data_IF_283553801015
#
_entry.id   IF_283553801015
#
_cell.length_a   1.000
_cell.length_b   1.000
_cell.length_c   1.000
_cell.angle_alpha   90.00
_cell.angle_beta   90.00
_cell.angle_gamma   90.00
#
_symmetry.space_group_name_H-M   'P 1'
#
loop_
_entity.id
_entity.type
_entity.pdbx_description
1 polymer ?
#
# COMPACT_ATOMS: atom_id res chain seq x y z
N UNK A 1 -13.22 -26.15 -42.90
CA UNK A 1 -13.78 -25.55 -41.48
C UNK A 1 -12.47 -26.46 -40.55
N UNK A 2 -12.31 -27.52 -40.35
CA UNK A 2 -11.00 -28.33 -39.23
C UNK A 2 -9.38 -27.72 -39.91
N UNK A 3 -9.10 -27.72 -40.96
CA UNK A 3 -7.72 -27.38 -41.65
C UNK A 3 -7.39 -25.98 -40.89
N UNK A 4 -8.82 -24.80 -40.82
CA UNK A 4 -8.50 -23.71 -40.69
C UNK A 4 -8.35 -22.93 -39.37
N UNK A 5 -9.06 -23.92 -38.21
CA UNK A 5 -9.32 -24.08 -36.79
C UNK A 5 -7.59 -24.36 -36.71
N UNK A 6 -7.18 -25.72 -37.44
CA UNK A 6 -5.93 -26.45 -37.11
C UNK A 6 -4.54 -25.44 -37.42
N UNK A 7 -4.81 -24.43 -38.05
CA UNK A 7 -3.80 -23.87 -38.87
C UNK A 7 -3.71 -21.98 -37.62
N UNK A 8 -4.89 -21.97 -37.14
CA UNK A 8 -4.93 -21.11 -36.10
C UNK A 8 -4.32 -21.37 -35.17
N UNK A 9 -4.73 -22.21 -34.11
CA UNK A 9 -4.04 -22.92 -33.44
C UNK A 9 -2.64 -23.08 -33.26
N UNK A 10 -2.36 -23.54 -34.58
CA UNK A 10 -1.06 -23.77 -34.48
C UNK A 10 0.08 -22.59 -34.33
N UNK A 11 -0.74 -20.99 -35.18
CA UNK A 11 -0.48 -20.12 -35.36
C UNK A 11 -0.38 -18.76 -33.82
N UNK A 12 -1.06 -19.23 -33.64
CA UNK A 12 -1.50 -19.40 -32.04
C UNK A 12 -0.46 -19.67 -30.58
N UNK A 13 -0.08 -20.76 -30.91
CA UNK A 13 0.85 -21.47 -30.12
C UNK A 13 2.37 -20.71 -30.46
N UNK A 14 2.30 -20.86 -32.43
CA UNK A 14 4.30 -20.46 -32.45
C UNK A 14 4.19 -18.87 -32.15
N UNK A 15 3.06 -17.99 -32.39
CA UNK A 15 2.97 -16.58 -31.92
C UNK A 15 3.15 -16.74 -30.04
N UNK A 16 2.86 -17.59 -29.49
CA UNK A 16 2.64 -17.05 -27.96
C UNK A 16 4.24 -18.01 -27.67
N UNK A 17 4.52 -19.08 -28.36
CA UNK A 17 5.77 -19.78 -28.29
C UNK A 17 7.32 -18.49 -28.61
N UNK A 18 7.43 -17.86 -29.61
CA UNK A 18 7.70 -16.72 -29.94
C UNK A 18 7.88 -15.21 -28.92
N UNK A 19 7.12 -14.97 -28.67
CA UNK A 19 6.84 -13.83 -27.37
C UNK A 19 7.39 -14.50 -26.29
N UNK A 20 7.38 -15.82 -25.77
CA UNK A 20 7.87 -16.24 -24.71
C UNK A 20 9.77 -16.29 -24.84
N UNK A 21 10.08 -17.12 -26.10
CA UNK A 21 11.28 -17.40 -26.41
C UNK A 21 11.68 -15.79 -26.57
N UNK A 22 11.05 -14.71 -26.87
CA UNK A 22 11.76 -13.14 -26.99
C UNK A 22 11.79 -12.76 -25.41
N UNK A 23 11.16 -12.47 -25.06
CA UNK A 23 11.04 -11.79 -23.82
C UNK A 23 12.09 -13.05 -22.72
N UNK A 24 11.72 -14.00 -22.57
CA UNK A 24 12.62 -14.58 -21.76
C UNK A 24 14.53 -14.65 -21.93
N UNK A 25 14.53 -14.32 -23.28
CA UNK A 25 16.06 -14.70 -23.61
C UNK A 25 16.97 -13.05 -23.81
N UNK A 26 15.86 -12.12 -22.94
CA UNK A 26 15.96 -10.45 -22.34
C UNK A 26 17.47 -9.98 -21.75
N UNK A 27 17.73 -11.18 -20.87
CA UNK A 27 18.82 -11.22 -19.99
C UNK A 27 20.20 -11.66 -21.19
N UNK A 28 20.18 -12.63 -21.91
CA UNK A 28 20.55 -12.93 -22.43
C UNK A 28 22.35 -12.31 -22.87
N UNK A 29 23.63 -12.71 -22.82
CA UNK A 29 24.91 -11.77 -22.86
C UNK A 29 24.94 -10.63 -22.36
N UNK A 30 23.74 -10.18 -21.52
CA UNK A 30 24.02 -8.86 -20.41
C UNK A 30 24.81 -9.52 -19.15
N UNK A 31 25.74 -9.99 -19.20
CA UNK A 31 26.58 -9.95 -18.13
C UNK A 31 25.97 -10.07 -16.37
N UNK A 32 24.39 -10.34 -16.39
CA UNK A 32 23.84 -10.06 -14.87
C UNK A 32 23.32 -11.52 -14.64
N UNK A 33 23.25 -12.30 -13.13
CA UNK A 33 22.48 -13.32 -13.09
C UNK A 33 21.29 -13.33 -12.95
N UNK A 34 20.48 -14.10 -13.90
CA UNK A 34 19.13 -14.08 -14.15
C UNK A 34 18.51 -15.43 -13.76
N UNK A 35 16.70 -15.06 -13.88
CA UNK A 35 16.03 -15.92 -13.88
C UNK A 35 15.91 -16.82 -15.26
N UNK A 36 16.14 -17.79 -15.60
CA UNK A 36 15.80 -18.50 -17.10
C UNK A 36 13.81 -18.77 -17.08
N UNK A 37 13.79 -19.27 -18.31
CA UNK A 37 12.25 -19.32 -18.02
C UNK A 37 11.66 -20.14 -16.86
N UNK A 38 12.30 -21.29 -16.88
CA UNK A 38 12.00 -22.06 -16.16
C UNK A 38 11.95 -22.05 -14.30
N UNK A 39 13.09 -21.00 -14.05
CA UNK A 39 12.99 -20.29 -13.18
C UNK A 39 12.17 -19.56 -12.73
N UNK A 40 11.86 -18.75 -13.70
CA UNK A 40 10.44 -17.28 -13.62
C UNK A 40 9.09 -18.88 -13.64
N UNK A 41 8.62 -19.42 -13.98
CA UNK A 41 7.82 -20.71 -13.81
C UNK A 41 7.94 -21.26 -12.32
N UNK A 42 8.92 -21.28 -11.93
CA UNK A 42 9.35 -21.81 -10.34
C UNK A 42 9.37 -20.61 -9.36
N UNK A 43 9.65 -19.55 -9.74
CA UNK A 43 9.77 -18.67 -9.14
C UNK A 43 7.55 -18.02 -8.69
N UNK A 44 7.04 -17.85 -10.03
CA UNK A 44 5.78 -18.09 -9.80
C UNK A 44 4.80 -18.95 -8.96
N UNK A 45 5.40 -20.26 -9.18
CA UNK A 45 5.11 -21.66 -8.21
C UNK A 45 4.85 -21.47 -6.60
N UNK A 46 6.50 -20.98 -6.20
CA UNK A 46 6.88 -20.64 -5.11
C UNK A 46 6.47 -19.80 -4.59
N UNK A 47 5.67 -18.44 -5.54
CA UNK A 47 5.19 -17.28 -4.56
C UNK A 47 3.46 -17.86 -4.38
N UNK A 48 3.26 -18.66 -5.07
CA UNK A 48 1.67 -19.39 -5.13
C UNK A 48 1.90 -20.41 -3.60
N UNK A 49 2.82 -20.93 -3.02
CA UNK A 49 2.78 -21.74 -2.49
C UNK A 49 3.53 -21.75 -0.62
N UNK A 50 4.29 -20.80 -0.87
CA UNK A 50 5.33 -19.95 0.20
C UNK A 50 5.28 -18.76 0.32
N UNK A 51 5.93 -18.21 1.42
CA UNK A 51 5.58 -16.59 2.60
C UNK A 51 6.36 -15.96 0.79
N UNK A 52 6.13 -15.18 0.69
CA UNK A 52 6.95 -13.98 -0.58
C UNK A 52 8.23 -13.65 -0.34
N UNK A 53 8.54 -13.27 1.21
CA UNK A 53 9.74 -12.71 1.87
C UNK A 53 10.91 -13.83 1.38
N UNK A 54 10.10 -15.17 2.41
CA UNK A 54 11.20 -16.35 2.02
C UNK A 54 11.67 -16.91 0.75
N UNK A 55 10.66 -16.60 -0.40
CA UNK A 55 11.14 -16.74 -1.85
C UNK A 55 11.61 -15.39 -2.66
N UNK A 56 11.60 -14.36 -1.92
CA UNK A 56 12.72 -13.49 -2.61
C UNK A 56 13.95 -13.33 -1.88
N UNK A 57 14.38 -14.24 -0.93
CA UNK A 57 15.55 -14.34 0.15
C UNK A 57 16.11 -15.03 -0.14
N UNK A 58 15.27 -16.13 -0.76
CA UNK A 58 15.92 -17.69 -1.69
C UNK A 58 16.70 -17.24 -2.76
N UNK A 59 15.57 -16.77 -3.29
CA UNK A 59 16.37 -15.56 -5.10
C UNK A 59 17.59 -15.25 -4.84
N UNK A 60 17.83 -13.93 -3.55
CA UNK A 60 18.76 -13.35 -3.49
C UNK A 60 19.73 -14.13 -2.90
N UNK A 61 19.62 -14.78 -1.88
CA UNK A 61 20.98 -15.82 -1.90
C UNK A 61 21.50 -16.66 -3.09
N UNK A 62 20.88 -16.95 -3.66
CA UNK A 62 21.53 -18.04 -4.90
C UNK A 62 21.90 -16.95 -6.04
N UNK A 63 21.15 -15.82 -6.42
CA UNK A 63 22.06 -14.78 -7.58
C UNK A 63 22.09 -13.75 -6.93
N UNK A 64 22.36 -13.62 -5.70
CA UNK A 64 23.36 -12.22 -5.38
C UNK A 64 22.07 -11.10 -5.17
N UNK A 65 22.95 -9.93 -5.05
CA UNK A 65 22.61 -8.60 -4.45
C UNK A 65 21.59 -7.47 -5.85
N UNK A 66 22.33 -8.87 -6.82
CA UNK A 66 21.83 -7.96 -8.11
C UNK A 66 21.20 -9.36 -9.41
N UNK A 67 20.05 -9.30 -9.87
CA UNK A 67 19.44 -10.38 -10.91
C UNK A 67 18.23 -10.06 -11.23
N UNK A 68 18.67 -10.55 -12.54
CA UNK A 68 17.24 -10.33 -14.12
C UNK A 68 16.19 -11.16 -13.53
N UNK A 69 15.03 -10.57 -13.82
CA UNK A 69 13.80 -11.39 -13.12
C UNK A 69 12.84 -10.87 -14.60
N UNK A 70 11.72 -10.83 -14.36
CA UNK A 70 10.40 -10.90 -15.04
C UNK A 70 8.98 -9.94 -14.39
N UNK A 71 8.50 -9.52 -14.53
CA UNK A 71 6.95 -9.21 -14.16
C UNK A 71 6.35 -9.83 -15.25
N UNK A 72 5.96 -11.16 -15.36
CA UNK A 72 5.46 -11.66 -16.79
C UNK A 72 6.15 -11.64 -17.39
N UNK A 73 5.55 -10.95 -18.56
CA UNK A 73 6.21 -10.32 -19.66
C UNK A 73 7.17 -9.32 -19.85
N UNK A 74 7.53 -8.60 -18.99
CA UNK A 74 8.58 -7.20 -18.70
C UNK A 74 9.32 -7.64 -18.75
N UNK A 75 10.80 -7.84 -18.67
CA UNK A 75 11.91 -8.07 -17.58
C UNK A 75 11.61 -6.90 -16.99
N UNK A 76 12.25 -7.39 -15.64
CA UNK A 76 12.47 -6.67 -14.49
C UNK A 76 13.98 -7.09 -13.82
N UNK A 77 14.73 -5.70 -13.46
CA UNK A 77 15.74 -6.08 -12.31
C UNK A 77 15.44 -5.91 -11.25
N UNK A 78 15.87 -7.12 -10.50
CA UNK A 78 15.87 -7.12 -8.86
C UNK A 78 17.42 -6.69 -8.40
N UNK A 79 17.20 -5.75 -7.62
CA UNK A 79 18.57 -4.57 -6.81
C UNK A 79 18.17 -4.53 -5.17
N UNK A 80 19.45 -5.06 -4.74
CA UNK A 80 19.52 -5.31 -3.49
C UNK A 80 20.54 -4.58 -2.93
N UNK A 81 21.39 -4.01 -4.00
CA UNK A 81 22.62 -3.12 -3.47
C UNK A 81 22.25 -1.38 -2.95
N UNK A 82 22.53 -1.26 -1.61
CA UNK A 82 22.19 -0.48 -1.02
C UNK A 82 22.31 1.11 -2.07
N UNK A 83 23.83 0.92 -2.35
CA UNK A 83 24.60 2.30 -2.99
C UNK A 83 23.09 2.71 -4.57
N UNK A 84 22.94 1.51 -5.04
CA UNK A 84 21.97 1.48 -6.64
C UNK A 84 20.66 1.91 -6.08
N UNK A 85 19.88 1.15 -4.86
CA UNK A 85 18.87 1.51 -4.53
C UNK A 85 19.02 3.13 -4.02
N UNK A 86 19.93 3.98 -3.51
CA UNK A 86 20.65 4.81 -3.33
C UNK A 86 20.15 5.94 -4.74
N UNK A 87 20.66 5.34 -5.92
CA UNK A 87 20.94 6.58 -7.14
C UNK A 87 19.39 5.93 -7.97
N UNK A 88 19.04 4.86 -7.60
CA UNK A 88 17.22 4.64 -8.50
C UNK A 88 16.24 5.63 -7.77
N UNK A 89 16.34 6.04 -6.46
CA UNK A 89 15.31 6.19 -5.77
C UNK A 89 15.67 7.92 -5.27
N UNK A 90 16.66 8.25 -5.34
CA UNK A 90 17.30 9.79 -5.09
C UNK A 90 17.90 10.37 -6.16
N UNK A 91 18.61 9.75 -7.12
CA UNK A 91 19.35 10.88 -7.82
C UNK A 91 19.30 10.72 -9.78
N UNK A 92 18.42 9.32 -9.64
CA UNK A 92 17.79 9.38 -11.19
C UNK A 92 16.27 9.19 -10.77
N UNK A 93 15.59 9.56 -9.50
CA UNK A 93 14.22 9.57 -9.86
C UNK A 93 13.33 9.51 -11.53
N UNK A 94 13.75 10.56 -11.71
CA UNK A 94 12.73 11.16 -12.72
C UNK A 94 12.99 9.97 -13.95
N UNK A 95 13.90 9.05 -13.92
CA UNK A 95 14.26 7.83 -15.07
C UNK A 95 13.12 6.69 -14.22
N UNK A 96 12.50 6.75 -12.94
CA UNK A 96 11.75 5.87 -12.30
C UNK A 96 10.26 6.53 -11.25
N UNK A 97 9.76 7.47 -12.12
CA UNK A 97 9.13 7.80 -11.07
C UNK A 97 7.29 7.10 -11.45
N UNK A 98 7.45 6.04 -12.55
CA UNK A 98 6.25 5.45 -12.67
C UNK A 98 5.92 4.03 -11.77
N UNK A 99 5.24 4.01 -11.32
CA UNK A 99 5.02 2.68 -9.89
C UNK A 99 3.88 1.94 -10.88
N UNK A 100 4.72 0.60 -11.64
CA UNK A 100 3.32 -0.47 -12.06
C UNK A 100 2.88 -0.26 -13.48
N UNK A 101 2.21 -0.85 -13.91
CA UNK A 101 1.68 -0.88 -15.29
C UNK A 101 -0.30 0.03 -14.62
N UNK A 102 0.08 0.83 -14.71
CA UNK A 102 -1.01 1.43 -14.65
C UNK A 102 -2.38 1.34 -15.45
N UNK A 103 -3.70 1.26 -14.52
CA UNK A 103 -5.07 0.67 -15.03
C UNK A 103 -4.72 -1.15 -15.32
N UNK A 104 -4.63 -1.91 -14.43
CA UNK A 104 -4.72 -3.42 -15.04
C UNK A 104 -5.78 -4.18 -13.84
N UNK A 105 -6.37 -3.47 -13.71
CA UNK A 105 -7.78 -3.68 -12.91
C UNK A 105 -9.57 -3.14 -13.93
N UNK A 106 -8.98 -1.95 -14.15
CA UNK A 106 -10.08 -1.45 -15.17
C UNK A 106 -11.42 -0.90 -14.23
N UNK A 107 -11.24 -0.70 -12.72
CA UNK A 107 -11.77 0.42 -11.26
C UNK A 107 -11.32 1.02 -11.63
N UNK A 108 -12.25 2.08 -12.10
CA UNK A 108 -11.80 3.57 -11.88
C UNK A 108 -11.71 4.19 -10.43
N UNK A 109 -12.25 3.55 -9.82
CA UNK A 109 -11.46 4.22 -8.18
C UNK A 109 -10.47 3.65 -7.64
N UNK A 110 -10.05 2.66 -7.68
CA UNK A 110 -8.65 1.99 -7.83
C UNK A 110 -7.49 2.54 -8.64
N UNK A 111 -7.60 2.70 -10.22
CA UNK A 111 -6.82 3.55 -10.93
C UNK A 111 -6.58 4.91 -10.50
N UNK A 112 -7.79 5.51 -10.08
CA UNK A 112 -7.48 6.99 -9.83
C UNK A 112 -6.59 7.06 -8.27
N UNK A 113 -6.52 6.20 -7.65
CA UNK A 113 -5.55 6.01 -6.46
C UNK A 113 -4.14 6.26 -6.69
N UNK A 114 -3.46 7.67 -5.51
CA UNK A 114 -2.08 8.35 -6.09
C UNK A 114 -0.94 7.04 -6.39
N UNK A 115 -1.48 5.98 -5.77
CA UNK A 115 0.01 4.62 -5.69
C UNK A 115 -0.14 3.91 -7.35
N UNK A 116 -1.64 4.14 -7.54
CA UNK A 116 -2.05 3.59 -8.86
C UNK A 116 -1.70 4.76 -10.27
N UNK A 117 -1.22 6.25 -10.22
CA UNK A 117 -1.47 6.85 -11.01
C UNK A 117 -0.43 7.06 -11.15
N UNK A 118 -0.49 7.18 -13.08
CA UNK A 118 0.55 7.79 -14.16
C UNK A 118 1.81 8.74 -13.35
N UNK A 119 2.72 9.31 -14.05
CA UNK A 119 3.23 10.23 -13.13
C UNK A 119 2.62 11.75 -13.16
N UNK A 120 2.22 12.20 -13.75
CA UNK A 120 1.46 13.65 -14.20
C UNK A 120 0.28 13.61 -12.73
N UNK A 121 -0.72 12.54 -13.27
CA UNK A 121 -1.61 12.40 -11.70
C UNK A 121 -1.09 12.47 -10.86
N UNK A 122 0.13 11.35 -10.38
CA UNK A 122 0.50 11.01 -9.46
C UNK A 122 1.13 12.43 -8.43
N UNK A 123 1.74 13.54 -9.57
CA UNK A 123 2.31 14.54 -8.64
C UNK A 123 1.26 15.47 -8.74
N UNK A 124 0.55 15.44 -9.03
CA UNK A 124 -0.61 16.64 -8.67
C UNK A 124 -1.57 15.78 -7.96
N UNK A 125 -2.30 14.82 -7.62
CA UNK A 125 -2.20 14.38 -6.52
C UNK A 125 -1.62 13.65 -5.21
N UNK A 126 -0.16 13.96 -5.19
CA UNK A 126 0.70 14.23 -4.17
C UNK A 126 0.54 15.77 -3.53
N UNK A 127 0.90 16.14 -4.90
CA UNK A 127 0.61 17.61 -4.19
C UNK A 127 -0.66 18.23 -3.51
N UNK A 128 -1.69 17.78 -3.96
CA UNK A 128 -2.72 18.03 -2.83
C UNK A 128 -2.71 17.40 -2.11
N UNK A 129 -2.64 15.95 -1.39
CA UNK A 129 -2.02 15.32 -0.60
C UNK A 129 -1.22 14.87 0.48
N UNK A 130 -0.03 16.04 0.37
CA UNK A 130 1.03 16.45 0.49
C UNK A 130 0.59 17.10 2.36
N UNK A 131 -0.03 18.35 2.07
CA UNK A 131 -0.76 19.24 3.08
C UNK A 131 -1.52 18.26 4.27
N UNK A 132 -1.63 17.24 4.50
CA UNK A 132 -2.53 16.18 5.17
C UNK A 132 -1.72 16.24 6.09
N UNK A 133 -0.31 15.92 5.97
CA UNK A 133 0.99 15.58 6.97
C UNK A 133 2.03 16.62 7.57
N UNK A 134 1.48 17.77 7.19
CA UNK A 134 2.11 18.46 8.06
C UNK A 134 2.26 18.61 9.89
N UNK A 135 3.35 19.28 10.36
CA UNK A 135 3.19 19.43 11.85
C UNK A 135 1.95 19.76 12.26
N UNK A 136 1.21 20.66 11.66
CA UNK A 136 0.16 21.75 12.43
C UNK A 136 -1.07 20.33 12.07
N UNK A 137 -1.35 19.45 11.18
CA UNK A 137 -2.22 18.84 10.72
C UNK A 137 -2.36 17.50 11.71
N UNK A 138 -0.59 17.08 11.68
CA UNK A 138 -0.54 16.19 12.84
C UNK A 138 -0.84 16.13 13.94
N UNK A 139 -0.72 17.64 14.66
CA UNK A 139 -0.79 18.01 16.01
C UNK A 139 -2.38 18.05 16.50
N UNK A 140 -3.17 18.47 15.10
CA UNK A 140 -4.70 18.41 15.10
C UNK A 140 -5.34 16.77 15.04
N UNK A 141 -4.70 15.54 14.41
CA UNK A 141 -5.35 14.24 14.44
C UNK A 141 -4.84 13.36 16.33
N UNK A 142 -3.68 13.86 17.02
CA UNK A 142 -3.54 13.46 17.75
C UNK A 142 -5.17 13.52 19.19
N UNK A 143 -5.69 14.26 19.27
CA UNK A 143 -6.75 14.28 20.14
C UNK A 143 -8.01 13.02 19.67
N UNK A 144 -8.05 12.56 18.30
CA UNK A 144 -8.80 11.79 17.85
C UNK A 144 -7.88 10.35 17.93
N UNK A 145 -6.92 10.17 17.51
CA UNK A 145 -6.04 9.32 18.17
C UNK A 145 -6.00 8.62 19.83
N UNK A 146 -5.86 9.78 20.42
CA UNK A 146 -5.96 9.19 21.87
C UNK A 146 -7.30 9.07 22.26
N UNK A 147 -8.76 9.61 21.59
CA UNK A 147 -9.75 9.09 21.93
C UNK A 147 -10.77 7.98 21.52
N UNK A 148 -9.91 7.29 20.37
CA UNK A 148 -9.92 6.00 19.87
C UNK A 148 -9.02 5.12 20.97
N UNK A 149 -7.86 5.63 21.24
CA UNK A 149 -6.70 4.86 21.77
C UNK A 149 -7.89 4.41 23.43
N UNK A 150 -8.13 5.22 24.26
CA UNK A 150 -8.95 5.19 25.20
C UNK A 150 -9.83 4.13 25.06
N UNK A 151 -10.91 4.18 24.22
CA UNK A 151 -11.88 3.45 24.13
C UNK A 151 -11.67 1.75 23.74
N UNK A 152 -10.10 1.43 22.90
CA UNK A 152 -9.58 0.57 22.80
C UNK A 152 -8.55 0.11 24.34
N UNK A 153 -8.13 1.07 24.79
CA UNK A 153 -7.53 0.40 25.97
C UNK A 153 -8.42 -0.12 27.09
N UNK A 154 -9.70 0.35 27.31
CA UNK A 154 -11.04 0.06 28.21
C UNK A 154 -11.61 -1.38 27.69
N UNK A 155 -11.01 -1.52 26.37
CA UNK A 155 -11.59 -2.84 25.99
C UNK A 155 -10.20 -3.75 26.39
N UNK A 156 -8.96 -3.34 26.09
CA UNK A 156 -8.07 -4.18 26.23
C UNK A 156 -8.18 -4.61 27.63
N UNK A 157 -8.12 -3.61 28.98
CA UNK A 157 -8.32 -4.22 30.05
C UNK A 157 -9.99 -4.94 30.95
N UNK A 158 -10.87 -4.84 29.89
CA UNK A 158 -12.04 -6.14 30.23
C UNK A 158 -11.82 -7.39 29.66
N UNK A 159 -10.59 -7.27 28.64
CA UNK A 159 -10.48 -8.69 28.24
C UNK A 159 -9.32 -9.64 28.92
N UNK A 160 -8.78 -8.72 29.36
CA UNK A 160 -7.59 -8.57 30.56
C UNK A 160 -8.02 -9.67 32.06
N UNK A 161 -9.41 -9.21 32.34
CA UNK A 161 -9.65 -9.80 33.62
C UNK A 161 -10.09 -11.07 33.28
N UNK A 162 -10.40 -11.68 31.97
CA UNK A 162 -10.70 -12.36 31.83
C UNK A 162 -9.83 -13.66 31.89
N UNK A 163 -9.33 -14.74 32.53
CA UNK A 163 -8.93 -15.98 32.36
C UNK A 163 -8.47 -16.82 31.26
N UNK A 164 -7.15 -16.79 30.82
CA UNK A 164 -6.74 -17.03 29.05
C UNK A 164 -5.92 -16.17 28.51
N UNK A 165 -5.74 -16.99 27.70
CA UNK A 165 -5.07 -15.77 26.20
C UNK A 165 -6.44 -14.92 25.23
N UNK A 166 -5.42 -13.56 25.27
CA UNK A 166 -6.65 -12.67 24.78
C UNK A 166 -5.85 -12.95 22.98
N UNK A 167 -7.02 -12.74 22.35
CA UNK A 167 -6.49 -12.70 20.97
C UNK A 167 -6.21 -11.28 20.57
N UNK A 168 -5.44 -10.31 20.03
CA UNK A 168 -5.22 -9.19 20.27
C UNK A 168 -5.16 -8.66 18.78
N UNK A 169 -5.47 -9.34 17.69
CA UNK A 169 -4.91 -9.08 16.17
C UNK A 169 -6.22 -8.46 15.74
N UNK A 170 -7.71 -9.20 16.17
CA UNK A 170 -8.81 -8.57 15.82
C UNK A 170 -9.31 -7.04 16.89
N UNK A 171 -9.12 -7.06 18.09
CA UNK A 171 -8.69 -5.99 18.53
C UNK A 171 -8.03 -4.09 18.30
N UNK A 172 -6.93 -5.00 17.43
CA UNK A 172 -5.84 -3.72 16.67
C UNK A 172 -6.70 -3.80 15.42
N UNK A 173 -7.41 -4.40 14.70
CA UNK A 173 -7.72 -4.03 13.39
C UNK A 173 -9.28 -3.29 13.38
N UNK A 174 -9.95 -3.44 14.28
CA UNK A 174 -11.07 -2.81 15.20
C UNK A 174 -10.35 -1.10 15.42
N UNK A 175 -9.43 -0.92 16.48
CA UNK A 175 -9.20 0.10 17.10
C UNK A 175 -8.18 0.71 15.78
N UNK A 176 -7.46 0.22 15.00
CA UNK A 176 -7.21 1.31 13.51
C UNK A 176 -7.87 1.68 13.10
N UNK A 177 -8.70 0.48 12.47
CA UNK A 177 -10.51 1.02 11.74
C UNK A 177 -11.01 1.91 12.16
N UNK A 178 -11.41 2.26 13.38
CA UNK A 178 -12.27 3.32 14.13
C UNK A 178 -11.12 4.81 14.25
N UNK A 179 -9.78 4.68 14.07
CA UNK A 179 -8.82 5.33 14.52
C UNK A 179 -9.12 6.15 12.80
N UNK A 180 -8.92 5.28 12.28
CA UNK A 180 -8.83 5.94 10.45
C UNK A 180 -9.89 6.51 9.89
N UNK A 181 -11.10 5.93 10.30
CA UNK A 181 -12.55 6.86 10.18
C UNK A 181 -12.59 7.81 10.91
N UNK A 182 -11.98 8.33 12.33
CA UNK A 182 -11.94 9.54 12.54
C UNK A 182 -10.98 10.29 12.13
N UNK A 183 -9.82 9.69 11.54
CA UNK A 183 -8.40 11.00 10.64
C UNK A 183 -9.16 11.49 9.50
N UNK A 184 -10.36 10.32 8.65
CA UNK A 184 -10.51 10.68 7.07
C UNK A 184 -11.55 11.38 6.93
N UNK A 185 -12.73 11.06 8.06
CA UNK A 185 -14.25 11.14 8.15
C UNK A 185 -14.52 12.18 9.03
N UNK A 186 -13.69 12.79 10.23
CA UNK A 186 -13.97 12.86 11.49
C UNK A 186 -15.22 12.09 12.09
N UNK A 187 -15.51 10.20 11.54
CA UNK A 187 -16.85 9.43 11.82
C UNK A 187 -16.16 8.74 12.94
N UNK A 188 -17.10 8.95 13.96
CA UNK A 188 -16.82 7.45 15.12
C UNK A 188 -17.96 6.57 14.81
N UNK A 189 -17.05 5.64 13.56
CA UNK A 189 -17.35 4.30 13.34
C UNK A 189 -18.02 3.20 14.69
N UNK A 190 -17.52 3.06 15.64
CA UNK A 190 -17.23 2.50 17.27
C UNK A 190 -17.41 0.61 16.16
N UNK A 191 -16.32 0.53 15.21
CA UNK A 191 -16.79 -0.81 14.65
C UNK A 191 -16.30 -2.12 15.08
N UNK A 192 -16.04 -2.22 16.28
CA UNK A 192 -16.80 -3.22 17.56
C UNK A 192 -17.98 -3.68 18.15
N UNK A 193 -18.97 -2.44 17.95
CA UNK A 193 -20.31 -2.22 17.95
C UNK A 193 -21.17 -2.69 16.81
N UNK A 194 -20.63 -2.07 15.75
CA UNK A 194 -20.74 -1.99 14.46
C UNK A 194 -20.01 -2.94 13.46
N UNK A 195 -19.62 -4.21 13.67
CA UNK A 195 -18.59 -4.73 12.36
C UNK A 195 -19.11 -4.94 11.02
N UNK A 196 -20.52 -4.94 10.95
CA UNK A 196 -21.18 -4.97 10.15
C UNK A 196 -21.27 -4.17 8.87
N UNK A 197 -20.77 -2.31 9.61
CA UNK A 197 -20.74 -1.50 9.11
C UNK A 197 -19.66 -1.40 7.65
N UNK A 198 -21.02 -0.69 6.99
CA UNK A 198 -20.27 -0.88 5.30
C UNK A 198 -18.52 -0.52 4.76
N UNK A 199 -18.38 0.60 5.37
CA UNK A 199 -17.07 0.91 5.32
C UNK A 199 -16.37 -0.39 5.66
N UNK A 200 -16.37 -0.97 6.82
CA UNK A 200 -15.78 -1.78 7.30
C UNK A 200 -15.24 -3.47 6.14
N UNK A 201 -16.98 -3.69 5.78
CA UNK A 201 -16.75 -5.00 5.05
C UNK A 201 -16.04 -4.18 3.47
N UNK A 202 -16.37 -3.20 3.19
CA UNK A 202 -15.21 -2.37 1.99
C UNK A 202 -14.08 -2.51 2.30
N UNK A 203 -13.43 -2.40 3.53
CA UNK A 203 -12.05 -2.02 3.75
C UNK A 203 -11.40 -3.76 3.47
N UNK A 204 -12.33 -4.24 4.57
CA UNK A 204 -11.76 -6.06 4.63
C UNK A 204 -12.09 -6.88 3.42
N UNK A 205 -12.94 -6.19 2.80
CA UNK A 205 -13.43 -7.24 1.66
C UNK A 205 -12.41 -6.78 0.24
N UNK A 206 -11.24 -5.87 0.44
CA UNK A 206 -11.09 -5.01 -0.82
C UNK A 206 -9.69 -6.25 -1.07
N UNK A 207 -8.93 -6.74 -0.06
CA UNK A 207 -7.75 -8.12 -0.49
C UNK A 207 -8.02 -9.23 -0.51
N UNK A 208 -9.83 -9.57 0.76
CA UNK A 208 -9.94 -10.71 1.15
C UNK A 208 -10.56 -11.11 0.01
N UNK A 209 -11.41 -11.01 -0.81
CA UNK A 209 -12.25 -11.44 -1.61
C UNK A 209 -11.71 -11.72 -2.81
N UNK A 210 -10.58 -11.66 -3.35
CA UNK A 210 -9.58 -12.00 -4.74
C UNK A 210 -9.00 -13.00 -4.10
N UNK A 211 -9.31 -14.45 -4.38
CA UNK A 211 -8.23 -15.52 -4.46
C UNK A 211 -7.00 -15.73 -4.56
N UNK A 212 -5.78 -15.85 -3.39
CA UNK A 212 -4.24 -15.94 -3.44
C UNK A 212 -4.26 -16.00 -5.36
N UNK A 213 -4.05 -16.69 -6.08
CA UNK A 213 -3.50 -16.97 -7.34
C UNK A 213 -3.89 -15.62 -7.64
N UNK A 214 -5.26 -14.95 -8.04
CA UNK A 214 -5.66 -13.96 -8.85
C UNK A 214 -4.88 -12.59 -8.13
N UNK A 215 -4.27 -12.17 -6.97
CA UNK A 215 -3.41 -11.66 -6.22
C UNK A 215 -1.90 -11.75 -7.19
N UNK A 216 -1.54 -13.05 -7.02
CA UNK A 216 0.03 -13.20 -7.91
C UNK A 216 -0.33 -12.93 -9.35
N UNK A 217 -1.14 -13.19 -9.99
CA UNK A 217 -1.60 -12.45 -11.03
C UNK A 217 -1.42 -10.97 -11.41
N UNK A 218 -1.92 -10.53 -10.52
CA UNK A 218 -2.09 -8.62 -10.81
C UNK A 218 -0.50 -8.39 -10.39
N UNK A 219 -0.07 -8.83 -9.36
CA UNK A 219 1.15 -8.42 -9.27
C UNK A 219 2.57 -8.76 -9.71
N UNK A 220 2.19 -10.19 -10.01
CA UNK A 220 3.32 -10.44 -11.15
C UNK A 220 3.25 -10.68 -12.75
N UNK A 221 1.85 -10.89 -13.16
CA UNK A 221 1.50 -10.67 -14.60
C UNK A 221 0.02 -9.60 -14.70
N UNK A 222 0.11 -8.12 -14.47
CA UNK A 222 -0.69 -7.31 -14.61
C UNK A 222 -1.12 -6.97 -15.86
N UNK A 223 -0.37 -7.39 -17.29
CA UNK A 223 -0.75 -7.47 -18.18
C UNK A 223 -1.77 -8.82 -18.63
N UNK A 224 -1.68 -9.53 -18.39
CA UNK A 224 -2.50 -11.00 -18.43
C UNK A 224 -3.63 -10.78 -17.38
N UNK A 225 -3.87 -10.05 -16.45
CA UNK A 225 -4.71 -9.75 -15.22
C UNK A 225 -5.45 -8.67 -16.02
N UNK A 226 -5.07 -7.98 -17.03
CA UNK A 226 -6.11 -7.39 -17.34
C UNK A 226 -7.08 -7.32 -18.72
N UNK A 227 -6.49 -8.87 -19.51
CA UNK A 227 -7.34 -9.48 -20.59
C UNK A 227 -7.99 -10.28 -20.17
N UNK A 228 -7.77 -10.58 -18.59
CA UNK A 228 -9.08 -11.47 -18.17
C UNK A 228 -10.32 -10.62 -17.60
N UNK A 229 -11.00 -11.55 -17.48
CA UNK A 229 -12.52 -10.66 -16.71
C UNK A 229 -12.68 -10.31 -15.85
N UNK A 230 -11.52 -10.01 -14.95
CA UNK A 230 -11.35 -9.91 -13.10
C UNK A 230 -11.99 -9.20 -12.83
N UNK A 231 -12.67 -8.99 -11.96
CA UNK A 231 -12.81 -7.80 -11.11
C UNK A 231 -12.00 -7.52 -9.48
N UNK A 232 -11.27 -6.46 -9.56
CA UNK A 232 -10.63 -6.02 -8.43
C UNK A 232 -10.49 -4.44 -8.43
N UNK A 233 -10.57 -4.03 -7.75
CA UNK A 233 -11.67 -4.26 -6.55
C UNK A 233 -13.21 -4.68 -7.07
N UNK A 234 -13.67 -5.11 -5.74
CA UNK A 234 -15.56 -5.21 -6.26
C UNK A 234 -15.91 -3.73 -6.47
N UNK A 235 -16.59 -4.00 -7.54
CA UNK A 235 -17.30 -2.91 -8.15
C UNK A 235 -18.82 -2.22 -6.89
N UNK A 236 -19.30 -3.48 -6.65
CA UNK A 236 -19.94 -2.86 -5.17
C UNK A 236 -19.22 -2.65 -4.19
N UNK A 237 -18.43 -2.60 -3.67
CA UNK A 237 -17.95 -2.23 -2.65
C UNK A 237 -16.96 -0.74 -3.30
N UNK A 238 -16.51 -0.72 -4.01
CA UNK A 238 -16.00 1.13 -4.64
C UNK A 238 -17.54 1.79 -4.97
N UNK A 239 -18.67 1.45 -5.17
CA UNK A 239 -19.50 1.95 -5.62
C UNK A 239 -20.02 2.70 -4.19
N UNK A 240 -19.70 1.53 -3.05
CA UNK A 240 -20.29 2.04 -1.92
C UNK A 240 -18.84 3.32 -1.41
N UNK A 241 -18.19 3.42 -1.16
CA UNK A 241 -17.45 3.94 -1.01
C UNK A 241 -17.70 5.55 -1.61
N UNK A 242 -17.96 5.40 -2.70
CA UNK A 242 -18.48 6.60 -3.75
C UNK A 242 -19.25 7.14 -3.24
N UNK A 243 -20.73 6.76 -3.12
CA UNK A 243 -21.99 6.89 -2.46
C UNK A 243 -21.63 7.44 -1.21
N UNK A 244 -21.07 7.10 -0.48
CA UNK A 244 -20.57 7.59 1.17
C UNK A 244 -20.08 8.76 1.07
N UNK A 245 -18.45 8.81 0.11
CA UNK A 245 -18.07 10.29 0.33
C UNK A 245 -18.71 11.48 -0.04
N UNK A 246 -19.91 11.15 -1.42
CA UNK A 246 -20.82 11.91 -2.16
C UNK A 246 -21.51 12.67 -1.30
N UNK A 247 -22.13 11.43 0.07
CA UNK A 247 -23.17 11.81 0.88
C UNK A 247 -22.57 12.91 1.87
N UNK A 248 -21.28 12.07 2.14
CA UNK A 248 -20.28 13.46 3.64
C UNK A 248 -19.97 14.59 2.46
N UNK A 249 -19.70 14.43 1.41
CA UNK A 249 -19.08 15.91 1.04
C UNK A 249 -20.04 16.96 1.01
N UNK A 250 -21.27 16.34 0.23
CA UNK A 250 -23.16 17.05 0.04
C UNK A 250 -23.24 17.72 1.55
N UNK A 251 -23.37 16.97 2.35
CA UNK A 251 -23.40 17.19 3.97
C UNK A 251 -22.75 18.25 4.44
N UNK A 252 -21.73 18.27 4.43
CA UNK A 252 -20.55 19.37 4.63
C UNK A 252 -20.69 20.42 4.04
N UNK A 253 -20.90 20.53 2.83
CA UNK A 253 -20.92 21.78 1.93
C UNK A 253 -22.47 22.12 2.10
N UNK A 254 -23.15 22.03 2.26
CA UNK A 254 -24.42 22.19 2.70
C UNK A 254 -24.60 22.88 4.05
N UNK A 255 -24.06 22.08 5.19
CA UNK A 255 -24.17 22.72 6.99
C UNK A 255 -22.93 23.73 7.09
N UNK A 256 -21.84 23.44 6.18
CA UNK A 256 -20.93 24.52 6.35
C UNK A 256 -19.56 24.22 7.10
N UNK A 257 -20.39 23.13 7.88
CA UNK A 257 -19.21 22.47 9.00
C UNK A 257 -17.59 22.28 8.32
N UNK A 258 -16.67 22.75 8.47
CA UNK A 258 -15.18 22.20 9.01
C UNK A 258 -14.82 21.39 9.58
N UNK A 259 -14.56 20.14 9.19
CA UNK A 259 -13.80 19.45 10.20
C UNK A 259 -12.54 19.14 9.97
N UNK A 260 -11.45 18.83 10.67
CA UNK A 260 -10.26 18.40 10.52
C UNK A 260 -9.67 17.10 10.17
N UNK A 261 -9.90 16.87 8.86
CA UNK A 261 -9.78 15.46 8.16
C UNK A 261 -9.04 15.77 6.92
N UNK A 262 -9.28 14.14 6.71
CA UNK A 262 -8.80 14.60 5.25
C UNK A 262 -10.02 14.57 3.77
N UNK A 263 -10.90 14.37 3.85
CA UNK A 263 -12.09 14.47 3.40
C UNK A 263 -12.42 16.26 3.28
N UNK A 264 -12.00 17.09 4.57
CA UNK A 264 -12.20 18.48 4.42
C UNK A 264 -10.56 19.11 3.34
N UNK A 265 -9.44 18.12 3.61
CA UNK A 265 -8.55 18.95 2.90
C UNK A 265 -8.17 18.89 1.32
N UNK A 266 -8.92 17.45 1.12
CA UNK A 266 -9.74 17.39 -0.35
C UNK A 266 -11.11 18.39 -1.45
N UNK A 267 -11.71 18.74 -0.02
CA UNK A 267 -12.79 19.34 -0.55
C UNK A 267 -11.96 20.83 -0.47
N UNK A 268 -11.27 21.15 0.32
CA UNK A 268 -10.59 22.98 0.61
C UNK A 268 -9.49 22.84 -0.95
N UNK A 269 -8.88 21.36 -1.43
CA UNK A 269 -7.97 21.61 -2.49
C UNK A 269 -8.76 22.13 -3.66
N UNK A 270 -10.43 21.03 -3.81
CA UNK A 270 -10.92 21.44 -5.62
C UNK A 270 -11.56 22.56 -5.20
N UNK A 271 -12.16 23.33 -3.73
CA UNK A 271 -12.67 24.71 -3.70
C UNK A 271 -11.66 25.95 -3.81
N UNK A 272 -10.13 25.46 -3.34
CA UNK A 272 -9.43 26.82 -3.72
C UNK A 272 -9.13 27.55 -4.70
N UNK A 273 -9.82 26.60 -6.29
CA UNK A 273 -9.46 27.02 -7.42
C UNK A 273 -10.77 27.68 -7.98
N UNK A 274 -11.69 27.49 -6.80
CA UNK A 274 -12.95 28.51 -7.54
C UNK A 274 -13.83 29.01 -6.84
N UNK A 275 -14.65 30.46 -7.17
CA UNK A 275 -15.16 31.22 -6.76
C UNK A 275 -16.16 30.80 -6.15
N UNK A 276 -16.66 31.27 -4.60
CA UNK A 276 -17.42 30.74 -2.98
C UNK A 276 -18.82 30.44 -3.47
N UNK A 277 -19.66 31.23 -4.70
CA UNK A 277 -21.01 31.85 -4.65
C UNK A 277 -21.66 31.16 -5.37
N UNK A 278 -21.07 29.80 -6.07
CA UNK A 278 -21.76 28.86 -6.65
C UNK A 278 -21.28 27.02 -6.91
N UNK A 279 -20.75 26.60 -6.13
CA UNK A 279 -20.01 25.74 -5.85
C UNK A 279 -21.36 24.18 -5.83
N UNK A 280 -20.67 23.96 -6.92
CA UNK A 280 -21.08 22.16 -7.17
C UNK A 280 -20.29 21.40 -7.27
N UNK A 281 -19.64 19.99 -6.55
CA UNK A 281 -18.51 19.16 -7.22
C UNK A 281 -19.07 18.90 -8.23
N UNK A 282 -18.37 18.50 -8.96
CA UNK A 282 -18.55 17.40 -10.32
C UNK A 282 -18.25 15.97 -9.73
N UNK A 283 -19.01 15.02 -10.46
CA UNK A 283 -18.98 13.49 -10.15
C UNK A 283 -17.78 13.11 -10.65
N UNK A 284 -16.92 13.97 -11.24
CA UNK A 284 -15.48 13.00 -11.46
C UNK A 284 -14.73 13.52 -10.10
N UNK A 285 -14.85 14.66 -9.46
CA UNK A 285 -13.38 15.33 -8.16
C UNK A 285 -14.26 14.29 -7.32
N UNK A 286 -15.60 13.84 -6.96
CA UNK A 286 -16.14 13.37 -5.38
C UNK A 286 -15.37 11.69 -5.80
N UNK A 287 -14.97 10.74 -7.28
CA UNK A 287 -14.58 10.26 -7.51
C UNK A 287 -13.16 10.10 -6.93
N UNK A 288 -12.40 11.68 -7.30
CA UNK A 288 -11.11 11.28 -7.56
C UNK A 288 -11.12 11.68 -5.16
N UNK A 289 -11.85 12.69 -4.91
CA UNK A 289 -11.71 12.53 -3.22
C UNK A 289 -12.51 11.25 -2.68
N UNK A 290 -13.43 10.13 -3.71
CA UNK A 290 -13.08 9.00 -3.09
C UNK A 290 -12.02 8.15 -3.09
N UNK A 291 -11.27 7.99 -4.17
CA UNK A 291 -10.40 7.28 -4.49
C UNK A 291 -9.14 7.93 -3.51
N UNK A 292 -9.04 9.15 -2.83
CA UNK A 292 -8.05 9.20 -1.87
C UNK A 292 -8.23 8.97 -0.58
N UNK A 293 -9.22 8.93 -0.13
CA UNK A 293 -10.28 8.95 1.19
C UNK A 293 -9.85 7.15 1.23
N UNK A 294 -10.41 6.81 0.40
CA UNK A 294 -10.48 5.08 0.20
C UNK A 294 -8.85 4.53 0.15
N UNK A 295 -7.77 4.93 -0.28
CA UNK A 295 -6.43 4.79 -0.35
C UNK A 295 -5.74 4.97 0.79
N UNK A 296 -6.11 6.00 2.01
CA UNK A 296 -5.98 6.36 3.61
C UNK A 296 -6.84 5.27 4.06
N UNK A 297 -7.72 4.56 3.93
CA UNK A 297 -8.47 3.58 4.54
C UNK A 297 -7.74 2.06 4.39
N UNK A 298 -7.09 1.69 3.09
CA UNK A 298 -6.47 0.85 2.81
C UNK A 298 -4.58 0.92 3.13
N UNK A 299 -4.14 2.00 2.81
CA UNK A 299 -2.62 2.33 3.56
C UNK A 299 -2.76 2.48 4.76
N UNK A 300 -3.42 3.12 5.66
CA UNK A 300 -4.00 3.09 6.84
C UNK A 300 -4.20 2.30 7.41
N UNK A 301 -4.76 1.34 7.20
CA UNK A 301 -5.33 0.30 8.15
C UNK A 301 -4.35 -1.15 8.52
N UNK A 302 -4.34 -1.89 7.79
CA UNK A 302 -3.26 -3.76 7.66
C UNK A 302 -1.99 -3.47 7.68
N UNK A 303 -1.75 -2.38 7.12
CA UNK A 303 -0.57 -2.08 7.25
C UNK A 303 -0.17 -1.50 8.93
N UNK A 304 -0.58 -0.52 9.47
CA UNK A 304 -0.58 -0.62 10.74
C UNK A 304 -0.97 -1.05 11.58
N UNK A 305 -2.08 -2.03 11.45
CA UNK A 305 -2.49 -3.32 12.43
C UNK A 305 -1.08 -4.13 12.19
N UNK A 306 -0.83 -4.22 11.70
CA UNK A 306 0.44 -5.63 11.36
C UNK A 306 1.67 -5.00 11.92
N UNK A 307 2.00 -3.94 11.80
CA UNK A 307 3.16 -3.00 12.56
C UNK A 307 2.70 -2.90 14.41
N UNK A 308 1.15 -2.44 14.48
CA UNK A 308 1.17 -2.81 16.09
C UNK A 308 0.98 -4.71 16.32
N UNK A 309 0.82 -5.30 15.53
CA UNK A 309 0.64 -6.60 16.39
C UNK A 309 2.28 -7.34 16.27
N UNK A 310 3.54 -7.08 15.30
CA UNK A 310 4.73 -7.51 15.82
C UNK A 310 5.11 -6.57 16.32
N UNK A 311 5.23 -5.66 16.92
CA UNK A 311 5.40 -4.42 17.85
C UNK A 311 5.37 -5.20 19.60
N UNK A 312 3.87 -5.27 19.45
CA UNK A 312 3.44 -5.96 20.24
C UNK A 312 3.80 -6.96 20.47
N UNK A 313 3.93 -7.98 19.85
CA UNK A 313 4.64 -9.49 19.89
C UNK A 313 5.63 -9.49 20.45
N UNK A 314 6.62 -8.49 20.07
CA UNK A 314 8.31 -8.38 20.45
C UNK A 314 8.54 -7.97 21.32
N UNK A 315 7.51 -7.04 21.70
CA UNK A 315 7.69 -6.53 23.22
C UNK A 315 7.30 -7.77 24.40
N UNK A 316 6.11 -8.39 23.96
CA UNK A 316 5.80 -9.45 25.06
C UNK A 316 6.41 -10.71 25.32
N UNK A 317 7.78 -10.94 24.26
CA UNK A 317 8.84 -11.90 24.47
C UNK A 317 10.30 -11.34 24.83
N UNK A 318 10.05 -9.27 25.09
CA UNK A 318 11.33 -9.39 25.97
C UNK A 318 10.79 -8.57 27.04
N UNK A 319 10.28 -8.65 28.04
CA UNK A 319 10.11 -8.26 28.99
C UNK A 319 10.64 -6.71 29.49
N UNK A 320 12.35 -7.20 30.01
CA UNK A 320 13.07 -5.99 29.77
C UNK A 320 12.86 -4.68 29.21
N UNK A 321 12.84 -5.40 27.70
CA UNK A 321 12.50 -4.05 26.61
C UNK A 321 11.05 -3.68 26.85
N UNK A 322 9.83 -3.98 27.14
CA UNK A 322 8.94 -3.56 27.51
C UNK A 322 8.80 -2.62 28.61
N UNK A 323 9.21 -3.20 29.68
CA UNK A 323 9.53 -2.07 30.96
C UNK A 323 9.75 -0.54 30.48
N UNK A 324 11.28 -1.15 30.08
CA UNK A 324 12.05 0.72 29.30
C UNK A 324 11.27 1.09 28.59
N UNK A 325 10.18 0.98 27.89
CA UNK A 325 9.01 1.14 27.23
C UNK A 325 8.14 2.12 27.83
N UNK A 326 7.77 1.48 28.77
CA UNK A 326 6.75 2.08 30.07
C UNK A 326 7.32 2.98 30.55
N UNK A 327 8.57 2.95 31.47
CA UNK A 327 9.32 3.83 31.85
C UNK A 327 9.54 4.88 31.05
N UNK A 328 9.83 4.80 29.84
CA UNK A 328 9.67 6.10 28.83
C UNK A 328 9.04 6.95 28.72
N UNK A 329 7.41 5.97 28.40
CA UNK A 329 6.24 6.90 27.93
C UNK A 329 5.74 7.53 29.36
N UNK A 330 5.73 6.89 30.45
CA UNK A 330 5.02 7.13 31.56
C UNK A 330 5.71 9.09 31.86
N UNK A 331 7.40 8.63 32.20
CA UNK A 331 8.17 10.06 31.91
C UNK A 331 7.43 11.16 31.21
N UNK A 332 7.96 10.94 29.88
CA UNK A 332 7.17 11.73 28.93
C UNK A 332 5.68 12.49 28.54
N UNK A 333 5.12 11.67 28.77
CA UNK A 333 3.06 12.18 29.02
C UNK A 333 3.10 12.32 30.42
N UNK A 334 3.71 12.53 31.59
CA UNK A 334 3.55 12.84 33.05
C UNK A 334 2.82 14.09 32.91
N UNK A 335 3.33 15.24 31.91
CA UNK A 335 3.20 16.52 32.44
C UNK A 335 2.27 17.17 31.48
N UNK A 336 2.29 16.05 30.28
CA UNK A 336 0.93 17.11 29.22
C UNK A 336 0.04 16.05 28.49
N UNK A 337 0.21 14.94 29.05
CA UNK A 337 -0.17 13.97 28.30
C UNK A 337 0.23 13.27 26.79
N UNK A 338 -0.11 12.43 26.06
CA UNK A 338 0.02 12.09 24.59
C UNK A 338 -0.09 13.70 23.92
N UNK A 339 1.24 14.21 23.60
CA UNK A 339 1.27 15.59 22.57
C UNK A 339 2.10 15.02 21.76
N UNK A 340 2.46 15.98 20.33
CA UNK A 340 3.26 15.99 19.44
C UNK A 340 4.38 15.86 19.73
N UNK A 341 4.61 17.22 20.61
CA UNK A 341 6.03 17.29 21.86
C UNK A 341 6.54 15.51 22.20
N UNK A 342 5.98 15.68 23.08
CA UNK A 342 5.92 14.06 23.71
C UNK A 342 6.36 13.25 23.24
N UNK A 343 6.00 12.98 22.14
CA UNK A 343 5.97 11.55 21.28
C UNK A 343 7.60 11.95 20.47
N UNK A 344 7.92 12.76 20.49
CA UNK A 344 9.45 13.26 20.41
C UNK A 344 10.35 12.81 21.17
N UNK A 345 9.79 12.88 22.38
CA UNK A 345 10.67 12.36 23.87
C UNK A 345 11.08 11.23 24.33
N UNK A 346 10.30 10.38 23.28
CA UNK A 346 10.83 8.35 23.50
C UNK A 346 11.55 7.74 22.23
N UNK A 347 12.44 8.25 22.29
CA UNK A 347 13.68 7.53 21.43
C UNK A 347 13.38 6.44 21.58
N UNK A 348 13.33 5.23 22.74
CA UNK A 348 13.10 4.11 23.09
C UNK A 348 12.18 3.13 22.62
N UNK A 349 10.99 4.08 22.25
CA UNK A 349 9.63 3.56 21.38
C UNK A 349 9.85 3.61 20.57
N UNK A 350 10.35 4.72 19.24
CA UNK A 350 11.06 4.49 17.93
C UNK A 350 11.48 3.39 17.55
N UNK A 351 12.65 2.96 18.39
CA UNK A 351 13.56 1.92 18.55
C UNK A 351 13.04 0.88 18.06
N UNK A 352 12.29 0.78 19.33
CA UNK A 352 11.48 -0.67 19.50
C UNK A 352 10.18 -0.88 18.44
N UNK A 353 9.72 -0.21 18.15
CA UNK A 353 8.60 0.24 16.93
C UNK A 353 10.10 0.11 15.39
N UNK A 354 10.72 0.23 15.09
CA UNK A 354 11.93 0.54 13.84
C UNK A 354 12.76 -1.00 14.09
N UNK A 355 12.49 -1.55 14.81
CA UNK A 355 13.27 -3.25 15.16
C UNK A 355 12.29 -4.00 14.74
N UNK A 356 11.08 -3.93 15.31
CA UNK A 356 9.89 -4.67 14.89
C UNK A 356 10.04 -4.44 13.48
N UNK A 357 9.67 -3.56 13.22
CA UNK A 357 9.46 -3.45 11.20
C UNK A 357 10.87 -3.99 10.79
N UNK A 358 12.45 -3.70 11.57
CA UNK A 358 13.09 -4.44 10.42
C UNK A 358 13.12 -5.52 10.28
N UNK A 359 12.56 -6.61 11.52
CA UNK A 359 12.83 -7.98 11.89
C UNK A 359 11.15 -8.47 11.34
N UNK A 360 10.42 -7.88 10.87
CA UNK A 360 8.90 -7.78 10.92
C UNK A 360 8.40 -6.92 9.32
N UNK A 361 9.28 -6.71 8.37
CA UNK A 361 9.31 -5.98 7.30
C UNK A 361 7.62 -6.23 6.64
N UNK A 362 6.85 -4.96 6.39
CA UNK A 362 5.67 -5.77 5.88
C UNK A 362 5.99 -5.58 4.09
N UNK A 363 6.62 -4.97 3.65
CA UNK A 363 6.57 -5.16 2.17
C UNK A 363 8.05 -5.56 1.67
N UNK A 364 8.01 -7.00 1.01
CA UNK A 364 9.55 -7.25 0.85
C UNK A 364 10.04 -6.80 -0.51
N UNK A 365 9.38 -6.37 -1.39
CA UNK A 365 9.61 -5.90 -2.74
C UNK A 365 8.88 -4.39 -3.18
N UNK A 366 10.06 -3.62 -3.50
CA UNK A 366 9.28 -2.24 -3.92
C UNK A 366 9.48 -2.28 -5.63
N UNK A 367 8.69 -2.17 -6.34
CA UNK A 367 8.69 -2.13 -7.59
C UNK A 367 8.62 -0.51 -8.14
N UNK A 368 9.44 -0.25 -9.13
CA UNK A 368 10.10 0.89 -9.96
C UNK A 368 9.50 0.55 -11.17
N UNK A 369 9.45 1.71 -12.16
CA UNK A 369 9.23 1.36 -13.55
C UNK A 369 10.06 2.39 -14.21
N UNK A 370 11.31 1.76 -14.99
CA UNK A 370 12.01 2.51 -15.57
C UNK A 370 11.48 3.68 -17.19
N UNK A 371 11.89 4.58 -17.44
CA UNK A 371 11.13 4.96 -18.85
C UNK A 371 11.89 4.32 -20.03
N UNK A 372 11.49 4.14 -21.22
CA UNK A 372 11.69 3.29 -21.94
C UNK A 372 12.94 3.74 -22.78
N UNK A 373 13.02 4.88 -22.52
CA UNK A 373 14.27 5.61 -23.45
C UNK A 373 15.66 5.94 -22.17
N UNK A 374 15.51 5.47 -21.02
CA UNK A 374 16.46 5.71 -20.03
C UNK A 374 17.86 4.96 -19.83
N UNK A 375 17.11 2.99 -20.29
CA UNK A 375 17.76 2.04 -19.93
C UNK A 375 19.44 2.10 -20.55
N UNK A 376 19.33 2.54 -21.91
CA UNK A 376 20.66 2.21 -22.73
C UNK A 376 21.21 3.69 -22.53
N UNK A 377 21.25 4.52 -21.36
CA UNK A 377 22.15 5.29 -21.20
C UNK A 377 22.31 4.89 -19.26
N UNK A 378 21.84 4.50 -18.94
CA UNK A 378 22.06 4.09 -17.63
C UNK A 378 22.45 3.20 -17.41
N UNK A 379 22.48 1.30 -18.33
CA UNK A 379 23.27 0.31 -18.13
C UNK A 379 24.41 0.85 -18.61
N UNK A 380 24.71 1.67 -19.21
CA UNK A 380 26.21 1.75 -20.20
C UNK A 380 26.88 2.34 -19.40
N UNK A 381 26.75 3.62 -19.12
CA UNK A 381 27.18 4.38 -17.80
C UNK A 381 27.21 3.98 -16.61
N UNK A 382 26.77 2.76 -16.32
CA UNK A 382 26.92 2.71 -14.75
C UNK A 382 27.98 1.20 -14.60
N UNK A 383 28.37 1.14 -13.11
CA UNK A 383 29.50 0.22 -12.64
C UNK A 383 29.32 -1.25 -13.07
N UNK A 384 28.19 -1.95 -13.86
CA UNK A 384 27.83 -2.79 -13.49
C UNK A 384 28.77 -3.78 -14.67
N UNK A 385 29.60 -3.14 -15.48
CA UNK A 385 30.58 -3.90 -15.93
C UNK A 385 31.88 -4.73 -15.05
N UNK A 386 31.02 -5.62 -14.44
CA UNK A 386 31.88 -6.99 -13.65
C UNK A 386 32.15 -7.78 -15.01
N UNK A 387 33.23 -7.52 -15.30
CA UNK A 387 34.34 -8.85 -16.04
C UNK A 387 34.28 -10.15 -15.23
#
# INVERSE_FOLDING_TARGET
MLQATLALVFLLIFLIFWVIRRTYSFWNGKGIPYLSFTDYVKLVYDNFTKPFHEVALENYRRRGRLYGSYEGFVPALVVGDPLLLRDIYVKDFKSFSDRIVSNATGNPLWDRMMLNSPEEEWKNTRTMMSPAFTTSRLKAMIPKIVATSDEFCKRLLREGEKKGAVEISGMFESFVMDTTAALVYSLDLNTHKNPDHPLVKCCKGFFGNLGGWKMILLFTMSRVFKLLPFEFPSKKGTEYVKEFTRHMAHQRCASKERLEDVLQLCLDTVMRERSPDNFKISESEIEDIAAQCMLFFIAGSDTVTIALIWAAYCLALHPECQEKVIEEIDNAVKQNGVTYESLKEMPYLEAAISESLRLYTLDSLLNEKMHPGDFSGWYKGSPWNVH
#
